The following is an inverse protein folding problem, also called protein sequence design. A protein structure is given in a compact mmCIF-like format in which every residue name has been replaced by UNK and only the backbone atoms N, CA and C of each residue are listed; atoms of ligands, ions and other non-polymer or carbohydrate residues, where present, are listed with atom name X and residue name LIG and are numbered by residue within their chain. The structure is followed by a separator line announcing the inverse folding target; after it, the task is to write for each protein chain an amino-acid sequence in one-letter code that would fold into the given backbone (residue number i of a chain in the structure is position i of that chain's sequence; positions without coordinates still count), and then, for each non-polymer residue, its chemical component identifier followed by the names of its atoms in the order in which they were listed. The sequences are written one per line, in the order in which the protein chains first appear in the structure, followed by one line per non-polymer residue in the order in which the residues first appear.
data_IF_837209738473
#
_entry.id   IF_837209738473
#
_cell.length_a   1.000
_cell.length_b   1.000
_cell.length_c   1.000
_cell.angle_alpha   90.00
_cell.angle_beta   90.00
_cell.angle_gamma   90.00
#
_symmetry.space_group_name_H-M   'P 1'
#
loop_
_entity.id
_entity.type
_entity.pdbx_description
1 polymer ?
#
# COMPACT_ATOMS: atom_id res chain seq x y z
N UNK A 1 -13.62 -58.30 -34.73
CA UNK A 1 -12.53 -57.67 -33.66
C UNK A 1 -13.08 -56.74 -32.77
N UNK A 2 -13.30 -56.35 -31.41
CA UNK A 2 -14.33 -55.64 -30.50
C UNK A 2 -13.91 -53.92 -30.29
N UNK A 3 -14.21 -53.42 -30.45
CA UNK A 3 -13.62 -51.80 -30.06
C UNK A 3 -14.16 -51.38 -28.99
N UNK A 4 -12.54 -51.48 -28.14
CA UNK A 4 -12.15 -50.50 -26.85
C UNK A 4 -12.80 -49.40 -27.15
N UNK A 5 -13.83 -48.99 -26.41
CA UNK A 5 -14.12 -47.44 -26.28
C UNK A 5 -12.66 -46.97 -25.45
N UNK A 6 -12.00 -45.79 -26.15
CA UNK A 6 -10.91 -44.92 -25.09
C UNK A 6 -11.32 -45.20 -23.51
N UNK A 7 -10.89 -45.04 -22.89
CA UNK A 7 -11.05 -45.15 -21.18
C UNK A 7 -10.88 -43.85 -21.41
N UNK A 8 -12.02 -42.48 -20.41
CA UNK A 8 -11.93 -41.60 -19.91
C UNK A 8 -10.79 -41.01 -18.83
N UNK A 9 -9.77 -40.12 -19.53
CA UNK A 9 -8.67 -39.70 -19.85
C UNK A 9 -8.85 -39.02 -17.79
N UNK A 10 -7.97 -39.29 -16.76
CA UNK A 10 -8.31 -39.06 -15.77
C UNK A 10 -7.94 -37.54 -15.28
N UNK A 11 -9.71 -36.72 -14.89
CA UNK A 11 -9.30 -35.44 -14.60
C UNK A 11 -8.15 -34.82 -14.04
N UNK A 12 -7.26 -33.68 -13.92
CA UNK A 12 -6.32 -33.73 -13.52
C UNK A 12 -6.49 -33.00 -11.81
N UNK A 13 -6.06 -33.72 -10.84
CA UNK A 13 -5.76 -33.29 -8.83
C UNK A 13 -5.86 -31.60 -9.42
N UNK A 14 -7.16 -30.90 -8.81
CA UNK A 14 -6.94 -29.74 -8.83
C UNK A 14 -6.10 -29.23 -7.25
N UNK A 15 -5.09 -28.34 -7.92
CA UNK A 15 -4.36 -27.54 -7.26
C UNK A 15 -4.91 -27.66 -6.17
N UNK A 16 -4.03 -27.89 -4.61
CA UNK A 16 -4.46 -27.48 -3.58
C UNK A 16 -4.23 -25.40 -3.26
N UNK A 17 -4.69 -24.72 -3.23
CA UNK A 17 -4.79 -23.36 -2.79
C UNK A 17 -3.73 -22.80 -1.50
N UNK A 18 -2.88 -22.36 -1.65
CA UNK A 18 -1.53 -22.11 -0.47
C UNK A 18 -1.60 -20.65 0.41
N UNK A 19 -2.14 -21.51 1.52
CA UNK A 19 -2.66 -20.19 2.51
C UNK A 19 -1.38 -18.45 2.49
N UNK A 20 -2.37 -17.42 2.18
CA UNK A 20 -1.65 -16.19 2.21
C UNK A 20 -2.57 -15.31 2.65
N UNK A 21 -1.84 -14.04 3.22
CA UNK A 21 -1.97 -12.48 4.05
C UNK A 21 -2.05 -11.42 2.96
N UNK A 22 -3.57 -10.65 2.87
CA UNK A 22 -2.61 -9.42 2.69
C UNK A 22 -3.71 -8.21 3.36
N UNK A 23 -2.96 -7.32 3.48
CA UNK A 23 -3.05 -5.83 3.97
C UNK A 23 -4.02 -4.69 2.88
N UNK A 24 -4.97 -4.34 3.21
CA UNK A 24 -5.24 -2.43 2.50
C UNK A 24 -4.90 -1.67 3.79
N UNK A 25 -3.76 -1.29 3.47
CA UNK A 25 -3.00 -0.27 4.42
C UNK A 25 -3.60 1.36 3.88
N UNK A 26 -4.17 1.77 4.95
CA UNK A 26 -5.00 2.91 4.85
C UNK A 26 -4.27 4.02 5.57
N UNK A 27 -3.82 5.21 5.30
CA UNK A 27 -2.54 6.15 5.51
C UNK A 27 -4.12 7.10 6.09
N UNK A 28 -3.33 7.62 7.03
CA UNK A 28 -3.72 8.89 7.71
C UNK A 28 -4.52 9.84 7.20
N UNK A 29 -4.19 10.23 5.60
CA UNK A 29 -5.27 10.75 4.87
C UNK A 29 -6.19 9.99 3.96
N UNK A 30 -6.73 8.79 4.71
CA UNK A 30 -6.82 7.83 3.48
C UNK A 30 -6.79 7.15 2.31
N UNK A 31 -5.43 7.76 2.36
CA UNK A 31 -5.23 6.62 1.29
C UNK A 31 -4.97 5.17 1.06
N UNK A 32 -4.26 4.61 0.24
CA UNK A 32 -4.20 2.97 0.10
C UNK A 32 -2.98 2.59 -0.50
N UNK A 33 -2.03 2.06 0.63
CA UNK A 33 -0.90 1.49 -0.15
C UNK A 33 -0.88 0.16 -1.18
N UNK A 34 0.26 0.80 -2.33
CA UNK A 34 0.01 -0.42 -3.33
C UNK A 34 1.47 -0.59 -3.15
N UNK A 35 1.73 -1.80 -4.05
CA UNK A 35 3.23 -2.27 -4.07
C UNK A 35 3.24 -2.48 -5.69
N UNK A 36 4.20 -2.24 -6.41
CA UNK A 36 4.62 -2.46 -7.63
C UNK A 36 5.32 -3.66 -8.32
N UNK A 37 5.01 -4.90 -8.54
CA UNK A 37 6.03 -6.00 -8.47
C UNK A 37 6.70 -5.67 -9.86
N UNK A 38 7.82 -6.32 -9.30
CA UNK A 38 8.98 -6.62 -10.64
C UNK A 38 8.53 -7.68 -12.17
N UNK A 39 9.09 -6.97 -13.01
CA UNK A 39 8.78 -8.08 -14.10
C UNK A 39 8.92 -9.52 -13.77
N UNK A 40 9.71 -9.66 -13.32
CA UNK A 40 10.27 -11.22 -12.93
C UNK A 40 9.22 -11.69 -11.98
N UNK A 41 8.62 -11.65 -11.17
CA UNK A 41 8.05 -12.04 -10.38
C UNK A 41 6.83 -13.21 -10.83
N UNK A 42 7.25 -14.51 -10.37
CA UNK A 42 6.47 -15.83 -10.79
C UNK A 42 5.06 -15.36 -10.39
N UNK A 43 4.55 -14.67 -9.57
CA UNK A 43 3.27 -14.24 -9.70
C UNK A 43 2.87 -12.86 -9.88
N UNK A 44 1.61 -12.41 -10.81
CA UNK A 44 1.36 -10.85 -10.77
C UNK A 44 2.39 -9.97 -11.19
N UNK A 45 3.51 -10.67 -11.69
CA UNK A 45 4.27 -9.58 -12.45
C UNK A 45 3.82 -7.98 -13.25
N UNK A 46 4.48 -7.50 -12.64
CA UNK A 46 3.74 -5.73 -12.89
C UNK A 46 3.14 -5.45 -12.35
N UNK A 47 2.07 -6.24 -11.87
CA UNK A 47 0.67 -5.96 -11.36
C UNK A 47 1.09 -5.09 -9.73
N UNK A 48 0.28 -4.19 -9.89
CA UNK A 48 0.20 -3.22 -8.47
C UNK A 48 -1.37 -3.67 -7.44
N UNK A 49 -0.27 -4.44 -6.26
CA UNK A 49 -0.69 -5.00 -5.11
C UNK A 49 -0.83 -4.31 -3.93
N UNK A 50 -2.09 -5.30 -3.38
CA UNK A 50 -1.80 -5.57 -1.66
C UNK A 50 -0.53 -5.97 -1.30
N UNK A 51 0.23 -5.12 -0.26
CA UNK A 51 1.42 -5.92 0.91
C UNK A 51 0.61 -7.71 0.76
N UNK A 52 1.63 -8.51 0.67
CA UNK A 52 1.01 -9.66 1.06
C UNK A 52 1.60 -10.75 0.31
N UNK A 53 1.93 -11.94 0.78
CA UNK A 53 2.34 -13.16 0.43
C UNK A 53 1.79 -14.50 0.92
N UNK A 54 2.56 -15.61 1.24
CA UNK A 54 2.14 -16.72 1.77
C UNK A 54 2.90 -17.17 2.99
N UNK A 55 1.71 -17.84 3.86
CA UNK A 55 2.70 -18.20 5.46
C UNK A 55 3.58 -19.12 5.47
N UNK A 56 4.55 -18.04 6.42
CA UNK A 56 5.83 -19.02 6.64
C UNK A 56 5.83 -19.83 8.07
N UNK A 57 6.39 -20.81 8.27
CA UNK A 57 6.38 -21.42 9.45
C UNK A 57 6.38 -20.52 10.96
N UNK A 58 7.01 -19.65 10.95
CA UNK A 58 7.06 -18.58 12.03
C UNK A 58 5.82 -17.71 12.56
N UNK A 59 4.75 -17.58 11.33
CA UNK A 59 3.55 -17.45 11.09
C UNK A 59 2.61 -18.04 12.40
N UNK A 60 2.91 -19.34 12.18
CA UNK A 60 2.24 -20.34 12.70
C UNK A 60 1.70 -21.40 11.90
N UNK A 61 1.33 -22.63 12.84
CA UNK A 61 0.94 -23.95 12.41
C UNK A 61 -0.52 -23.58 11.72
N UNK A 62 -0.76 -23.35 10.37
CA UNK A 62 -1.91 -23.19 10.01
C UNK A 62 -2.40 -24.78 9.46
N UNK A 63 -3.85 -25.24 9.43
CA UNK A 63 -4.15 -26.81 9.25
C UNK A 63 -3.62 -27.24 7.76
N UNK A 64 -3.79 -29.04 7.56
CA UNK A 64 -3.86 -29.03 6.73
C UNK A 64 -5.43 -28.73 5.66
N UNK A 65 -4.98 -28.63 4.23
CA UNK A 65 -5.94 -27.87 3.28
C UNK A 65 -7.44 -28.83 3.27
N UNK A 66 -7.79 -29.64 4.13
CA UNK A 66 -8.75 -30.64 4.13
C UNK A 66 -9.86 -30.36 5.26
N UNK A 67 -8.82 -29.37 6.14
CA UNK A 67 -9.67 -28.80 7.87
C UNK A 67 -10.27 -27.72 6.71
N UNK A 68 -11.67 -27.23 7.63
CA UNK A 68 -12.13 -26.12 7.16
C UNK A 68 -11.70 -24.70 7.92
N UNK A 69 -10.99 -24.88 8.93
CA UNK A 69 -9.89 -23.71 9.39
C UNK A 69 -8.80 -23.48 9.04
N UNK A 70 -8.58 -24.04 7.06
CA UNK A 70 -7.73 -23.74 7.10
C UNK A 70 -7.89 -22.35 6.05
N UNK A 71 -9.29 -22.51 5.95
CA UNK A 71 -10.25 -21.01 4.95
C UNK A 71 -10.99 -20.35 6.13
N UNK A 72 -10.76 -19.80 7.44
CA UNK A 72 -10.68 -19.29 8.19
C UNK A 72 -10.07 -18.19 9.01
N UNK A 73 -10.26 -16.78 9.39
CA UNK A 73 -9.36 -16.16 9.72
C UNK A 73 -8.78 -16.35 11.30
N UNK A 74 -7.17 -16.17 11.45
CA UNK A 74 -6.81 -17.23 12.75
C UNK A 74 -5.37 -16.36 12.57
N UNK A 75 -4.84 -16.38 13.94
CA UNK A 75 -3.89 -15.76 13.99
C UNK A 75 -2.72 -16.18 13.77
N UNK A 76 -2.49 -17.03 12.78
CA UNK A 76 -1.86 -16.90 11.88
C UNK A 76 -1.48 -16.53 10.53
N UNK A 77 -2.91 -16.41 10.33
CA UNK A 77 -2.93 -15.49 9.08
C UNK A 77 -2.91 -13.94 9.14
N UNK A 78 -3.10 -13.40 10.76
CA UNK A 78 -2.84 -12.02 11.14
C UNK A 78 -1.47 -11.85 12.03
N UNK A 79 -0.62 -13.03 11.83
CA UNK A 79 0.77 -12.43 11.78
C UNK A 79 1.70 -12.47 10.59
N UNK A 80 0.80 -13.30 9.23
CA UNK A 80 1.53 -13.19 8.22
C UNK A 80 1.38 -12.02 8.00
N UNK A 81 0.04 -11.32 7.36
CA UNK A 81 -0.34 -10.54 6.95
C UNK A 81 0.62 -8.76 7.66
N UNK A 82 1.48 -9.00 9.11
CA UNK A 82 1.73 -7.89 9.77
C UNK A 82 2.89 -8.26 8.55
N UNK A 83 3.68 -9.19 9.07
CA UNK A 83 5.31 -9.76 8.50
C UNK A 83 5.66 -9.58 7.01
N UNK A 84 4.38 -9.32 6.11
CA UNK A 84 4.84 -9.32 4.62
C UNK A 84 4.54 -8.09 4.55
N UNK A 85 3.79 -7.27 5.00
CA UNK A 85 3.71 -5.81 4.84
C UNK A 85 5.22 -5.28 5.19
N UNK A 86 5.83 -5.56 6.37
CA UNK A 86 6.74 -5.43 7.15
C UNK A 86 8.28 -5.55 5.74
N UNK A 87 8.22 -6.48 5.56
CA UNK A 87 9.36 -7.57 4.54
C UNK A 87 8.85 -6.73 2.62
N UNK A 88 7.69 -6.54 2.33
CA UNK A 88 7.17 -5.82 1.09
C UNK A 88 7.61 -4.78 1.09
N UNK A 89 6.93 -3.89 2.08
CA UNK A 89 6.78 -2.37 2.37
C UNK A 89 8.13 -1.39 3.56
N UNK A 90 8.53 -2.01 4.32
CA UNK A 90 8.82 -1.35 5.49
C UNK A 90 8.42 -1.11 7.02
N UNK A 91 7.29 -0.58 6.32
CA UNK A 91 6.50 -0.58 7.39
C UNK A 91 5.73 -1.47 8.42
N UNK A 92 6.36 -0.99 9.47
CA UNK A 92 6.11 -1.77 10.89
C UNK A 92 5.27 -1.30 11.49
N UNK A 93 3.67 -2.46 11.87
CA UNK A 93 2.83 -2.63 12.66
C UNK A 93 2.78 -3.10 13.92
N UNK A 94 4.01 -2.72 14.92
CA UNK A 94 4.04 -3.27 15.81
C UNK A 94 3.40 -2.29 16.95
N UNK A 95 3.71 -2.74 18.02
CA UNK A 95 2.98 -2.28 19.40
C UNK A 95 3.66 -2.51 20.95
N UNK A 96 3.94 -1.74 22.02
CA UNK A 96 4.44 -2.30 23.02
C UNK A 96 2.61 -3.02 24.04
N UNK A 97 2.78 -3.95 24.18
CA UNK A 97 1.89 -5.02 24.81
C UNK A 97 1.00 -4.60 25.87
N UNK A 98 1.46 -3.78 26.74
CA UNK A 98 0.86 -3.48 27.93
C UNK A 98 0.17 -1.40 27.43
N UNK A 99 0.60 -1.09 27.07
CA UNK A 99 0.29 0.54 26.40
C UNK A 99 -0.82 0.60 25.43
N UNK A 100 -0.23 -0.40 24.43
CA UNK A 100 -0.74 -0.29 22.80
C UNK A 100 -0.28 0.31 22.29
N UNK A 101 0.26 1.40 22.58
CA UNK A 101 0.90 2.56 21.21
C UNK A 101 2.16 1.82 20.86
N UNK A 102 2.11 2.36 19.45
CA UNK A 102 2.77 1.80 18.09
C UNK A 102 4.05 1.88 18.37
N UNK A 103 5.21 0.75 18.01
CA UNK A 103 6.35 1.33 18.41
C UNK A 103 7.04 1.80 17.21
N UNK A 104 8.08 3.31 17.84
CA UNK A 104 8.62 3.52 16.77
C UNK A 104 10.38 3.13 16.55
N UNK A 105 10.74 2.90 15.28
CA UNK A 105 11.76 2.09 15.12
C UNK A 105 12.71 2.95 13.69
N UNK A 106 13.56 3.44 13.89
CA UNK A 106 14.41 4.24 13.13
C UNK A 106 14.59 3.51 11.61
N UNK A 107 14.44 4.47 10.78
CA UNK A 107 14.57 3.64 9.22
C UNK A 107 15.73 2.65 9.04
N UNK A 108 16.98 2.94 9.13
CA UNK A 108 18.11 2.03 8.83
C UNK A 108 18.29 0.48 10.05
N UNK A 109 17.54 0.88 10.77
CA UNK A 109 17.12 -0.49 11.69
C UNK A 109 16.05 -1.55 11.61
N UNK A 110 15.25 -0.52 10.82
CA UNK A 110 13.88 -1.20 10.33
C UNK A 110 14.37 -1.92 9.13
N UNK A 111 15.02 -1.20 7.83
CA UNK A 111 15.92 -1.57 7.08
C UNK A 111 16.90 -2.82 7.11
N UNK A 112 17.52 -3.15 8.12
CA UNK A 112 18.15 -3.86 8.73
C UNK A 112 17.75 -5.37 8.76
N UNK A 113 16.54 -5.22 9.84
CA UNK A 113 15.41 -5.99 10.45
C UNK A 113 15.41 -6.47 9.26
N UNK A 114 14.27 -6.02 7.98
CA UNK A 114 13.91 -5.98 7.11
C UNK A 114 14.82 -7.21 6.13
N UNK A 115 15.75 -6.61 6.18
CA UNK A 115 16.25 -7.95 5.31
C UNK A 115 16.99 -9.09 5.98
N UNK A 116 16.74 -9.32 7.17
CA UNK A 116 17.54 -10.49 8.06
C UNK A 116 15.98 -11.38 8.41
N UNK A 117 14.89 -10.61 8.28
CA UNK A 117 13.73 -11.37 8.42
C UNK A 117 13.48 -12.13 6.85
N UNK A 118 13.79 -11.78 6.03
CA UNK A 118 13.64 -11.90 4.28
C UNK A 118 14.46 -13.22 3.96
N UNK A 119 15.33 -13.04 4.55
CA UNK A 119 16.87 -13.67 4.22
C UNK A 119 16.65 -14.73 5.28
N UNK A 120 15.64 -15.00 6.08
CA UNK A 120 15.62 -16.36 6.98
C UNK A 120 16.85 -16.75 8.52
N UNK A 121 17.25 -15.26 8.50
CA UNK A 121 18.47 -15.27 9.40
C UNK A 121 17.76 -15.19 11.02
N UNK A 122 16.65 -14.22 10.84
CA UNK A 122 15.74 -14.41 12.39
C UNK A 122 13.99 -14.46 11.99
N UNK A 123 13.50 -14.67 12.64
CA UNK A 123 12.26 -14.42 13.16
C UNK A 123 11.66 -13.01 13.20
N UNK A 124 10.31 -12.44 12.81
CA UNK A 124 9.50 -11.01 12.86
C UNK A 124 9.16 -11.05 14.32
N UNK A 125 9.11 -11.94 15.62
CA UNK A 125 8.87 -11.76 16.88
C UNK A 125 10.07 -11.52 17.21
N UNK A 126 11.71 -12.69 17.30
CA UNK A 126 12.58 -12.34 17.81
C UNK A 126 13.39 -10.96 17.34
N UNK A 127 13.20 -10.23 15.80
CA UNK A 127 13.60 -9.45 15.47
C UNK A 127 12.72 -7.68 16.38
N UNK A 128 11.57 -7.94 16.74
CA UNK A 128 10.40 -7.28 17.78
C UNK A 128 11.41 -7.21 19.49
N UNK A 129 11.24 -8.47 19.51
CA UNK A 129 12.02 -8.68 21.01
C UNK A 129 13.18 -8.22 21.73
N UNK A 130 14.23 -7.42 20.49
CA UNK A 130 15.61 -7.48 20.40
C UNK A 130 15.22 -5.41 20.06
N UNK A 131 14.41 -5.45 20.08
CA UNK A 131 14.19 -3.68 19.89
C UNK A 131 13.48 -3.40 21.47
N UNK A 132 12.31 -4.24 21.79
CA UNK A 132 11.88 -4.28 22.87
C UNK A 132 11.21 -5.40 23.45
N UNK A 133 11.82 -5.75 24.71
CA UNK A 133 10.87 -7.26 25.38
C UNK A 133 9.30 -6.93 25.22
N UNK A 134 8.52 -5.49 25.58
CA UNK A 134 7.53 -5.99 25.48
C UNK A 134 6.61 -5.49 23.82
N UNK A 135 7.27 -5.47 22.87
CA UNK A 135 7.40 -5.31 21.39
C UNK A 135 6.21 -6.83 20.91
N UNK A 136 5.12 -6.44 20.41
CA UNK A 136 4.42 -7.28 19.63
C UNK A 136 3.36 -7.01 18.65
N UNK A 137 3.92 -8.00 17.69
CA UNK A 137 2.97 -7.37 16.46
C UNK A 137 1.22 -7.01 16.65
N UNK A 138 1.07 -5.86 16.12
CA UNK A 138 -0.55 -5.68 15.96
C UNK A 138 -1.43 -6.01 15.32
N UNK A 139 -1.63 -7.20 15.19
CA UNK A 139 -2.43 -8.23 14.41
C UNK A 139 -4.24 -7.72 15.16
N UNK A 140 -4.24 -7.01 16.34
CA UNK A 140 -5.49 -7.31 16.74
C UNK A 140 -6.42 -6.16 16.06
N UNK A 141 -5.70 -4.94 15.82
CA UNK A 141 -6.72 -3.54 14.38
C UNK A 141 -6.28 -4.54 12.73
N UNK A 142 -6.01 -5.89 13.14
CA UNK A 142 -6.33 -5.75 11.57
C UNK A 142 -7.88 -6.81 11.82
N UNK A 143 -8.82 -5.52 10.93
CA UNK A 143 -10.27 -6.16 10.39
C UNK A 143 -10.14 -7.29 9.30
N UNK A 144 -10.86 -8.31 9.06
CA UNK A 144 -10.69 -9.14 8.67
C UNK A 144 -11.77 -8.47 7.16
N UNK A 145 -11.68 -8.17 5.83
CA UNK A 145 -12.73 -8.06 5.18
C UNK A 145 -13.51 -8.95 3.87
N UNK A 146 -12.22 -9.92 3.80
CA UNK A 146 -12.88 -10.99 2.98
C UNK A 146 -11.56 -12.12 2.72
N UNK A 147 -12.09 -13.04 2.48
CA UNK A 147 -11.60 -14.53 1.61
C UNK A 147 -11.61 -14.68 0.49
N UNK A 148 -10.35 -14.68 0.16
CA UNK A 148 -10.10 -14.81 -1.73
C UNK A 148 -9.56 -15.73 -2.10
N UNK A 149 -9.71 -16.78 -2.52
CA UNK A 149 -9.58 -17.70 -3.39
C UNK A 149 -8.99 -18.17 -4.83
N UNK A 150 -8.15 -18.67 -5.17
CA UNK A 150 -7.77 -18.30 -6.67
C UNK A 150 -8.58 -19.19 -7.58
N UNK A 151 -9.45 -19.18 -8.77
CA UNK A 151 -10.09 -19.54 -9.12
C UNK A 151 -9.24 -20.79 -9.91
N UNK A 152 -9.90 -22.49 -9.76
CA UNK A 152 -9.31 -23.47 -10.20
C UNK A 152 -8.79 -24.29 -11.85
N UNK A 153 -9.10 -22.66 -12.90
CA UNK A 153 -8.52 -23.11 -14.14
C UNK A 153 -6.95 -22.07 -13.95
N UNK A 154 -6.18 -21.51 -12.74
CA UNK A 154 -5.30 -21.36 -12.85
C UNK A 154 -4.31 -22.33 -11.99
N UNK A 155 -3.24 -22.78 -12.11
CA UNK A 155 -2.47 -23.55 -11.56
C UNK A 155 -1.74 -23.76 -10.33
N UNK A 156 -1.59 -22.09 -10.31
CA UNK A 156 -0.94 -21.46 -9.28
C UNK A 156 -1.80 -20.99 -8.06
N UNK A 157 -2.44 -21.67 -7.33
CA UNK A 157 -3.22 -20.83 -6.35
C UNK A 157 -3.16 -20.79 -5.19
N UNK A 158 -3.99 -19.78 -4.38
CA UNK A 158 -4.17 -18.96 -3.17
C UNK A 158 -5.35 -18.97 -2.04
N UNK A 159 -5.14 -19.00 -1.60
CA UNK A 159 -6.41 -18.69 -0.30
C UNK A 159 -6.26 -17.74 0.42
N UNK A 160 -6.26 -16.46 -0.14
CA UNK A 160 -5.46 -15.16 0.24
C UNK A 160 -6.56 -14.70 1.55
N UNK A 161 -6.51 -14.45 3.00
CA UNK A 161 -7.08 -13.82 3.69
C UNK A 161 -6.62 -12.47 3.79
N UNK A 162 -7.80 -11.42 3.23
CA UNK A 162 -7.55 -9.78 3.31
C UNK A 162 -8.16 -9.50 4.52
N UNK A 163 -7.29 -8.23 4.69
CA UNK A 163 -7.51 -7.52 5.91
C UNK A 163 -7.61 -5.87 5.73
N UNK A 164 -8.32 -5.06 6.38
CA UNK A 164 -8.50 -3.48 6.40
C UNK A 164 -7.34 -3.33 7.61
N UNK A 165 -6.90 -2.40 7.71
CA UNK A 165 -5.79 -2.06 9.26
C UNK A 165 -5.89 -0.34 8.51
N UNK A 166 -6.07 0.42 9.16
CA UNK A 166 -5.94 2.04 9.60
C UNK A 166 -4.75 2.66 10.37
N UNK A 167 -3.87 3.13 9.91
CA UNK A 167 -2.66 4.05 10.45
C UNK A 167 -3.66 5.00 11.05
N UNK A 168 -3.43 5.50 12.21
CA UNK A 168 -3.56 6.75 13.34
C UNK A 168 -4.08 7.51 12.90
N UNK A 169 -4.99 8.66 13.30
CA UNK A 169 -5.41 9.84 12.91
C UNK A 169 -4.74 11.23 13.91
N UNK A 170 -4.53 12.16 13.12
CA UNK A 170 -3.39 12.87 14.14
C UNK A 170 -3.70 13.65 14.93
N UNK A 171 -5.18 12.93 15.14
CA UNK A 171 -6.17 13.79 16.66
C UNK A 171 -6.02 12.34 17.45
N UNK A 172 -5.75 11.28 16.84
CA UNK A 172 -5.82 9.91 18.07
C UNK A 172 -4.83 10.30 19.29
N UNK A 173 -3.51 10.97 18.41
CA UNK A 173 -2.12 10.83 19.61
C UNK A 173 -2.67 12.64 20.27
N UNK A 174 -3.37 12.48 20.92
CA UNK A 174 -4.00 13.40 21.89
C UNK A 174 -2.53 13.40 22.96
N UNK A 175 -2.05 14.69 23.23
CA UNK A 175 -0.23 15.18 24.11
C UNK A 175 -1.59 15.39 25.93
N UNK A 176 -0.90 15.05 26.75
CA UNK A 176 -0.16 16.10 27.73
C UNK A 176 1.13 15.27 27.62
N UNK A 177 2.14 15.38 26.96
CA UNK A 177 3.89 15.10 26.69
C UNK A 177 3.90 16.91 27.40
N UNK A 178 4.02 16.98 28.58
CA UNK A 178 4.37 18.23 28.77
C UNK A 178 5.43 18.62 30.24
N UNK A 179 5.85 17.41 30.74
CA UNK A 179 6.76 17.31 31.79
C UNK A 179 7.53 16.33 31.83
N UNK A 180 8.30 15.67 30.98
CA UNK A 180 9.31 15.00 29.95
C UNK A 180 9.94 15.29 29.11
N UNK A 181 11.11 15.63 28.63
CA UNK A 181 11.28 16.69 27.76
C UNK A 181 12.34 15.45 26.98
N UNK A 182 12.17 15.16 25.40
CA UNK A 182 13.26 15.12 24.97
C UNK A 182 12.55 16.21 23.59
N UNK A 183 13.81 16.84 23.22
CA UNK A 183 13.94 18.42 22.97
C UNK A 183 12.62 18.05 21.02
N UNK A 184 12.53 18.98 20.81
CA UNK A 184 12.09 19.39 19.48
C UNK A 184 12.23 18.39 18.04
N UNK A 185 11.86 17.71 17.78
CA UNK A 185 11.71 16.89 16.69
C UNK A 185 11.01 15.54 16.16
N UNK A 186 10.36 14.70 18.12
CA UNK A 186 9.33 13.63 17.39
C UNK A 186 7.86 14.44 16.71
N UNK A 187 7.63 14.47 15.35
CA UNK A 187 6.24 13.94 15.10
C UNK A 187 6.11 12.36 15.25
N UNK A 188 5.71 12.20 15.17
CA UNK A 188 4.58 10.10 14.62
C UNK A 188 5.49 10.97 13.06
N UNK A 189 6.22 10.29 13.00
CA UNK A 189 7.00 9.81 10.94
C UNK A 189 6.27 8.89 11.05
N UNK A 190 5.10 9.41 10.03
CA UNK A 190 4.75 7.74 9.22
C UNK A 190 5.47 7.66 8.38
N UNK A 191 5.68 6.23 8.42
CA UNK A 191 6.71 5.37 8.00
C UNK A 191 6.71 5.33 6.60
N UNK A 192 6.98 6.13 5.68
CA UNK A 192 7.59 5.98 4.42
C UNK A 192 7.55 4.90 3.93
N UNK A 193 7.10 4.16 2.69
CA UNK A 193 6.84 2.73 2.71
C UNK A 193 7.98 2.72 1.23
N UNK A 194 9.20 1.77 1.94
CA UNK A 194 10.22 1.77 0.92
C UNK A 194 10.15 0.49 0.12
N UNK A 195 11.20 0.63 -1.44
CA UNK A 195 10.73 -0.54 -2.09
C UNK A 195 12.17 -1.67 -1.29
N UNK A 196 11.98 -2.73 -1.41
CA UNK A 196 13.15 -3.51 -1.25
C UNK A 196 14.40 -3.69 -1.95
N UNK A 197 14.80 -2.50 -2.69
CA UNK A 197 15.97 -2.74 -3.67
C UNK A 197 15.58 -2.75 -4.84
N UNK A 198 14.36 -3.08 -5.03
CA UNK A 198 14.13 -3.58 -6.50
C UNK A 198 13.97 -5.06 -6.74
N UNK A 199 14.08 -5.92 -5.41
CA UNK A 199 14.51 -7.76 -5.58
C UNK A 199 12.79 -7.94 -6.34
N UNK A 200 11.77 -7.29 -5.47
CA UNK A 200 10.61 -8.23 -5.89
C UNK A 200 9.54 -6.59 -5.71
N UNK A 201 9.68 -5.54 -5.45
CA UNK A 201 8.61 -4.66 -5.29
C UNK A 201 9.65 -3.59 -5.85
N UNK A 202 8.94 -2.75 -6.67
CA UNK A 202 10.11 -1.69 -7.46
C UNK A 202 9.26 -0.52 -7.27
N UNK A 203 8.14 -0.08 -6.48
CA UNK A 203 7.84 1.32 -6.39
C UNK A 203 6.56 0.85 -5.23
N UNK A 204 6.71 1.13 -3.78
CA UNK A 204 5.85 1.62 -2.93
C UNK A 204 5.07 2.75 -2.52
N UNK A 205 3.75 2.99 -2.75
CA UNK A 205 3.38 4.24 -2.92
C UNK A 205 1.51 3.89 -2.00
N UNK A 206 1.16 5.41 -1.52
CA UNK A 206 -0.17 5.36 -0.99
C UNK A 206 -0.89 6.51 -2.14
N UNK A 207 -1.52 6.39 -2.64
CA UNK A 207 -3.07 7.46 -3.33
C UNK A 207 -3.95 6.94 -2.61
N UNK A 208 -5.30 7.69 -3.42
CA UNK A 208 -6.48 7.84 -2.77
C UNK A 208 -7.30 6.20 -3.98
N UNK A 209 -8.43 5.56 -3.10
CA UNK A 209 -8.61 4.31 -3.85
C UNK A 209 -8.96 4.62 -5.08
N UNK A 210 -9.67 5.30 -5.58
CA UNK A 210 -10.44 6.36 -6.45
C UNK A 210 -9.26 6.32 -7.62
N UNK A 211 -8.13 6.99 -7.51
CA UNK A 211 -7.15 7.68 -8.53
C UNK A 211 -6.21 6.05 -8.55
N UNK A 212 -6.03 5.16 -7.84
CA UNK A 212 -5.65 3.74 -8.31
C UNK A 212 -6.54 2.96 -8.94
N UNK A 213 -8.21 3.14 -9.40
CA UNK A 213 -9.32 2.85 -10.01
C UNK A 213 -9.06 3.84 -11.49
N UNK A 214 -8.51 5.29 -11.29
CA UNK A 214 -8.26 5.56 -12.33
C UNK A 214 -6.87 5.38 -13.48
N UNK A 215 -6.20 5.29 -13.00
CA UNK A 215 -5.27 4.92 -13.31
C UNK A 215 -5.04 3.60 -13.83
N UNK A 216 -5.53 2.63 -13.49
CA UNK A 216 -6.11 1.02 -14.01
C UNK A 216 -7.10 1.18 -15.44
N UNK A 217 -8.14 2.07 -15.04
CA UNK A 217 -9.06 2.72 -16.19
C UNK A 217 -8.47 2.93 -17.40
N UNK A 218 -7.82 3.71 -17.34
CA UNK A 218 -6.56 4.31 -18.22
C UNK A 218 -5.73 3.19 -19.00
N UNK A 219 -5.21 2.58 -18.11
CA UNK A 219 -4.39 1.20 -18.92
C UNK A 219 -2.89 1.55 -18.30
N UNK A 220 -2.57 2.55 -17.45
CA UNK A 220 -1.80 2.77 -16.79
C UNK A 220 -1.28 2.20 -15.60
N UNK A 221 -1.68 1.33 -14.88
CA UNK A 221 -1.02 0.35 -14.02
C UNK A 221 -2.33 -1.45 -14.57
N UNK A 222 -1.68 -2.13 -13.72
CA UNK A 222 -2.23 -3.58 -13.76
C UNK A 222 -2.73 -3.75 -12.19
N UNK A 223 -4.12 -3.79 -12.34
CA UNK A 223 -4.60 -4.57 -11.20
C UNK A 223 -5.32 -5.86 -11.22
N UNK A 224 -5.18 -6.72 -10.58
CA UNK A 224 -5.60 -8.08 -10.32
C UNK A 224 -7.48 -8.20 -9.82
N UNK A 225 -7.80 -8.76 -9.78
CA UNK A 225 -9.68 -8.86 -9.77
C UNK A 225 -9.48 -8.31 -8.17
N UNK A 226 -9.08 -8.79 -7.19
CA UNK A 226 -9.19 -8.78 -6.10
C UNK A 226 -9.06 -7.56 -5.52
N UNK A 227 -7.79 -6.37 -5.73
CA UNK A 227 -7.36 -5.44 -5.74
C UNK A 227 -8.37 -4.59 -6.38
N UNK A 228 -8.82 -4.79 -7.59
CA UNK A 228 -9.81 -3.52 -8.73
C UNK A 228 -11.18 -4.10 -7.55
N UNK A 229 -11.86 -5.05 -7.02
CA UNK A 229 -12.70 -5.28 -6.22
C UNK A 229 -12.77 -4.23 -4.43
N UNK A 230 -11.95 -4.67 -4.23
CA UNK A 230 -11.52 -4.00 -2.86
C UNK A 230 -11.28 -2.20 -3.07
N UNK A 231 -10.48 -2.22 -4.04
CA UNK A 231 -9.82 -0.81 -3.99
C UNK A 231 -11.53 -0.09 -4.36
N UNK A 232 -12.59 -0.88 -5.53
CA UNK A 232 -13.54 0.03 -5.60
C UNK A 232 -14.74 -0.20 -4.47
N UNK A 233 -14.31 -1.05 -3.65
CA UNK A 233 -15.29 -0.78 -2.41
C UNK A 233 -14.68 0.27 -1.33
N UNK A 234 -13.28 0.26 -0.99
CA UNK A 234 -12.97 1.40 -0.15
C UNK A 234 -13.17 2.84 -0.73
N UNK A 235 -13.25 2.82 -2.05
CA UNK A 235 -13.34 4.51 -2.69
C UNK A 235 -14.71 4.69 -2.77
N UNK A 236 -15.65 3.58 -2.80
CA UNK A 236 -17.17 4.30 -2.18
C UNK A 236 -17.30 5.30 -1.20
N UNK A 237 -16.20 4.99 -0.06
CA UNK A 237 -16.49 5.12 1.56
C UNK A 237 -15.32 6.49 1.50
N UNK A 238 -14.11 6.35 1.06
CA UNK A 238 -13.15 6.99 1.59
C UNK A 238 -13.03 8.34 1.15
N UNK A 239 -13.24 8.48 -0.73
CA UNK A 239 -12.94 9.22 -1.85
C UNK A 239 -14.17 10.27 -1.95
N UNK A 240 -15.52 10.38 -1.07
CA UNK A 240 -16.29 10.90 -1.01
C UNK A 240 -16.04 12.79 -1.05
N UNK A 241 -16.51 13.13 -2.11
CA UNK A 241 -16.05 14.62 -2.72
C UNK A 241 -17.19 15.20 -1.83
N UNK A 242 -16.75 16.66 -1.17
CA UNK A 242 -15.53 17.19 -1.41
C UNK A 242 -13.74 16.59 -0.91
N UNK A 243 -12.95 16.55 -1.64
CA UNK A 243 -11.78 16.55 -1.30
C UNK A 243 -10.96 17.93 -0.59
N UNK A 244 -11.65 18.27 0.27
CA UNK A 244 -10.78 19.74 0.84
C UNK A 244 -10.31 19.30 1.76
N UNK A 245 -9.24 19.44 2.42
CA UNK A 245 -8.68 18.63 3.65
C UNK A 245 -9.53 18.91 5.06
N UNK A 246 -9.84 17.57 5.09
CA UNK A 246 -11.27 16.92 5.99
C UNK A 246 -10.80 17.30 7.04
N UNK A 247 -11.07 18.01 7.95
CA UNK A 247 -11.40 18.13 9.55
C UNK A 247 -11.04 16.26 9.78
N UNK A 248 -10.43 15.86 10.82
CA UNK A 248 -9.91 14.80 11.37
C UNK A 248 -10.91 14.01 11.55
N UNK A 249 -12.37 14.35 12.47
CA UNK A 249 -13.31 14.16 12.16
C UNK A 249 -13.92 13.43 10.80
N UNK A 250 -14.41 13.78 9.76
CA UNK A 250 -14.66 13.70 8.88
C UNK A 250 -13.44 12.36 7.84
N UNK A 251 -12.29 12.58 8.60
CA UNK A 251 -11.17 11.36 7.95
C UNK A 251 -12.20 10.33 9.55
N UNK A 252 -12.09 10.22 10.10
CA UNK A 252 -12.72 9.52 11.39
C UNK A 252 -14.50 8.60 10.97
N UNK A 253 -15.11 9.53 10.39
CA UNK A 253 -16.49 9.14 10.13
C UNK A 253 -16.35 8.59 8.53
N UNK A 254 -15.84 8.56 8.00
CA UNK A 254 -15.08 7.51 7.02
C UNK A 254 -14.57 6.32 6.73
N UNK A 255 -13.96 6.11 7.94
CA UNK A 255 -12.94 4.97 8.12
C UNK A 255 -14.66 4.19 9.02
N UNK A 256 -15.10 4.94 10.03
CA UNK A 256 -16.22 4.30 10.72
C UNK A 256 -16.93 3.65 9.83
N UNK A 257 -17.82 4.33 8.53
CA UNK A 257 -18.49 3.79 7.70
C UNK A 257 -18.29 2.41 6.78
N UNK A 258 -17.19 2.81 6.46
CA UNK A 258 -16.45 1.53 5.97
C UNK A 258 -16.31 0.16 7.05
N UNK A 259 -16.28 0.67 7.58
CA UNK A 259 -15.75 -0.67 9.10
C UNK A 259 -17.31 -1.53 9.46
N UNK A 260 -18.40 -0.24 9.19
CA UNK A 260 -19.89 -0.41 9.23
C UNK A 260 -20.28 -1.25 7.85
N UNK A 261 -19.58 -0.92 6.85
CA UNK A 261 -20.02 -2.01 5.59
C UNK A 261 -19.36 -2.86 5.22
N UNK A 262 -17.84 -3.45 6.26
CA UNK A 262 -17.31 -4.35 6.12
C UNK A 262 -17.95 -5.74 7.26
N UNK A 263 -18.60 -5.07 8.14
CA UNK A 263 -19.44 -5.57 9.31
C UNK A 263 -20.84 -6.13 8.45
N UNK A 264 -21.54 -5.48 7.22
CA UNK A 264 -22.44 -5.58 6.71
C UNK A 264 -22.84 -6.24 5.43
N UNK A 265 -23.76 -6.94 5.63
CA UNK A 265 -24.33 -8.22 4.26
C UNK A 265 -24.88 -9.20 5.19
N UNK A 266 -24.99 -10.51 3.84
CA UNK A 266 -25.53 -11.76 4.06
C UNK A 266 -24.49 -12.44 3.06
N UNK A 267 -24.05 -13.56 3.92
CA UNK A 267 -23.33 -12.83 4.88
C UNK A 267 -22.20 -11.53 5.14
N UNK A 268 -21.54 -11.08 6.08
CA UNK A 268 -21.22 -10.29 5.92
C UNK A 268 -19.68 -10.08 5.40
N UNK A 269 -19.09 -8.69 5.17
CA UNK A 269 -17.66 -9.16 4.21
C UNK A 269 -16.60 -9.77 5.19
N UNK A 270 -16.88 -9.42 6.08
CA UNK A 270 -15.65 -10.37 6.82
C UNK A 270 -15.54 -11.74 6.80
N UNK A 271 -16.62 -12.33 6.50
CA UNK A 271 -17.13 -13.55 6.48
C UNK A 271 -17.41 -13.96 4.56
N UNK A 272 -17.57 -13.23 3.78
CA UNK A 272 -17.68 -13.57 2.12
C UNK A 272 -16.06 -14.22 1.67
N UNK A 273 -15.97 -15.62 1.57
CA UNK A 273 -15.26 -16.40 0.66
C UNK A 273 -15.62 -16.13 -1.12
N UNK A 274 -14.88 -16.02 -1.64
CA UNK A 274 -14.77 -15.43 -2.99
C UNK A 274 -13.91 -16.47 -4.16
N UNK A 275 -14.08 -16.90 -4.97
CA UNK A 275 -13.61 -18.07 -5.81
C UNK A 275 -14.23 -17.60 -7.05
N UNK A 276 -13.64 -16.39 -8.30
CA UNK A 276 -14.53 -15.79 -9.33
C UNK A 276 -14.73 -17.29 -10.43
N UNK A 277 -16.08 -17.32 -10.76
CA UNK A 277 -16.07 -18.28 -12.03
C UNK A 277 -16.51 -17.35 -12.95
N UNK A 278 -16.06 -17.91 -14.35
CA UNK A 278 -16.92 -17.22 -15.66
C UNK A 278 -17.83 -17.35 -15.72
N UNK A 279 -18.98 -16.31 -15.94
CA UNK A 279 -20.38 -16.63 -15.83
C UNK A 279 -20.54 -16.71 -18.07
N UNK A 280 -19.92 -15.73 -18.69
CA UNK A 280 -20.18 -15.61 -19.85
C UNK A 280 -19.05 -14.80 -20.85
N UNK A 281 -18.83 -14.56 -21.56
CA UNK A 281 -17.80 -13.08 -22.02
C UNK A 281 -19.51 -12.28 -22.67
N UNK A 282 -19.36 -10.63 -22.60
CA UNK A 282 -19.66 -9.93 -22.75
C UNK A 282 -19.39 -9.75 -24.34
N UNK A 283 -20.07 -8.35 -25.01
CA UNK A 283 -20.29 -8.54 -26.12
C UNK A 283 -18.82 -7.36 -26.81
N UNK A 284 -18.54 -6.69 -25.84
CA UNK A 284 -17.09 -6.51 -25.73
C UNK A 284 -15.45 -6.88 -25.94
N UNK A 285 -15.99 -8.41 -25.43
CA UNK A 285 -14.66 -9.16 -25.18
C UNK A 285 -14.51 -9.85 -23.92
N UNK A 286 -15.09 -9.01 -23.11
CA UNK A 286 -14.77 -9.04 -21.77
C UNK A 286 -15.21 -9.72 -21.25
N UNK A 287 -14.91 -10.46 -20.01
CA UNK A 287 -14.60 -12.05 -19.21
C UNK A 287 -15.40 -11.58 -18.48
N UNK A 288 -16.85 -12.19 -18.23
CA UNK A 288 -17.81 -11.50 -16.87
C UNK A 288 -17.75 -12.75 -15.51
N UNK A 289 -16.84 -11.96 -14.96
CA UNK A 289 -16.83 -12.78 -13.62
C UNK A 289 -17.98 -12.69 -12.25
N UNK A 290 -18.72 -13.62 -12.19
CA UNK A 290 -19.04 -14.21 -10.90
C UNK A 290 -18.44 -14.33 -9.29
N UNK A 291 -18.96 -13.81 -8.40
CA UNK A 291 -18.41 -13.02 -7.18
C UNK A 291 -18.64 -14.33 -5.63
N UNK A 292 -19.68 -14.74 -6.25
CA UNK A 292 -21.12 -15.37 -5.29
C UNK A 292 -20.58 -16.85 -4.91
N UNK A 293 -19.58 -17.96 -5.71
CA UNK A 293 -19.19 -18.86 -5.42
C UNK A 293 -17.47 -18.90 -4.37
N UNK A 294 -17.73 -19.50 -3.00
CA UNK A 294 -16.87 -19.72 -2.37
C UNK A 294 -15.31 -20.93 -3.14
N UNK A 295 -15.74 -21.21 -4.19
CA UNK A 295 -14.58 -22.05 -4.28
C UNK A 295 -14.91 -23.81 -4.26
N UNK A 296 -14.55 -25.02 -4.89
CA UNK A 296 -14.43 -26.34 -4.84
C UNK A 296 -14.40 -26.39 -2.95
N UNK A 297 -13.36 -25.89 -2.16
CA UNK A 297 -12.68 -26.21 -1.14
C UNK A 297 -13.92 -25.71 0.24
N UNK A 298 -15.00 -25.31 -0.12
CA UNK A 298 -15.55 -24.69 0.76
C UNK A 298 -17.13 -24.93 0.29
N UNK A 299 -17.15 -26.19 -0.70
CA UNK A 299 -18.23 -26.97 -0.69
C UNK A 299 -18.93 -27.51 0.35
N UNK A 300 -20.52 -26.82 0.69
CA UNK A 300 -20.86 -27.66 2.05
C UNK A 300 -20.93 -26.81 3.32
N UNK A 301 -19.86 -25.89 3.54
CA UNK A 301 -19.74 -25.67 4.76
C UNK A 301 -20.67 -24.55 5.07
N UNK A 302 -21.55 -23.96 4.18
CA UNK A 302 -22.30 -22.58 3.70
C UNK A 302 -21.91 -21.51 3.64
N UNK A 303 -20.55 -21.09 3.61
CA UNK A 303 -19.64 -19.75 3.46
C UNK A 303 -19.96 -19.51 1.86
N UNK A 304 -20.14 -18.18 1.47
CA UNK A 304 -20.83 -17.62 0.30
C UNK A 304 -20.00 -16.53 0.33
N UNK A 305 -19.54 -16.08 -1.41
CA UNK A 305 -19.33 -14.90 -1.97
C UNK A 305 -19.99 -13.34 -2.07
N UNK A 306 -19.94 -12.82 -3.02
CA UNK A 306 -21.05 -11.47 -3.02
C UNK A 306 -21.67 -12.00 -4.46
N UNK A 307 -22.99 -11.95 -4.36
CA UNK A 307 -24.07 -12.31 -5.04
C UNK A 307 -24.45 -10.79 -6.07
N UNK A 308 -24.21 -9.60 -5.63
CA UNK A 308 -25.00 -8.45 -6.10
C UNK A 308 -23.85 -7.76 -7.54
N UNK A 309 -22.85 -8.33 -7.27
CA UNK A 309 -21.64 -7.42 -7.87
C UNK A 309 -20.94 -8.68 -8.83
N UNK A 310 -20.42 -7.95 -10.36
CA UNK A 310 -19.55 -8.86 -10.92
C UNK A 310 -18.02 -7.87 -11.18
N UNK A 311 -17.32 -8.70 -11.97
CA UNK A 311 -15.95 -7.96 -12.11
C UNK A 311 -15.83 -8.71 -13.94
N UNK A 312 -16.12 -7.63 -14.39
CA UNK A 312 -15.46 -7.34 -16.03
C UNK A 312 -14.27 -7.31 -15.83
N UNK A 313 -13.41 -8.24 -16.69
CA UNK A 313 -12.61 -8.39 -16.77
C UNK A 313 -11.90 -8.49 -18.33
N UNK A 314 -11.06 -7.50 -19.14
CA UNK A 314 -10.20 -7.59 -20.69
C UNK A 314 -8.65 -8.60 -20.33
N UNK A 315 -8.66 -9.56 -20.63
CA UNK A 315 -7.42 -10.10 -20.70
C UNK A 315 -6.81 -10.08 -21.85
N UNK A 316 -5.72 -9.36 -21.96
CA UNK A 316 -4.68 -8.82 -22.83
C UNK A 316 -3.35 -9.21 -22.72
N UNK A 317 -2.08 -9.55 -23.39
CA UNK A 317 -1.18 -9.56 -22.96
C UNK A 317 -0.45 -8.44 -21.95
N UNK A 318 -0.07 -8.50 -20.93
CA UNK A 318 0.51 -7.07 -20.76
C UNK A 318 -0.46 -6.23 -20.12
N UNK A 319 -1.79 -6.28 -20.40
CA UNK A 319 -2.69 -5.09 -19.99
C UNK A 319 -4.13 -5.73 -19.23
N UNK A 320 -4.90 -5.68 -18.69
CA UNK A 320 -5.66 -5.81 -18.02
C UNK A 320 -7.01 -4.63 -17.33
N UNK A 321 -7.60 -4.53 -18.52
CA UNK A 321 -9.22 -2.95 -18.19
C UNK A 321 -9.78 -3.74 -17.69
N UNK A 322 -10.51 -3.33 -16.56
CA UNK A 322 -11.41 -3.73 -15.77
C UNK A 322 -12.62 -2.63 -15.68
N UNK A 323 -13.57 -3.55 -15.81
CA UNK A 323 -14.90 -2.40 -14.71
C UNK A 323 -15.57 -3.47 -13.41
N UNK A 324 -16.40 -2.97 -12.78
CA UNK A 324 -16.85 -3.58 -11.75
C UNK A 324 -18.56 -3.03 -12.42
N UNK A 325 -19.41 -4.14 -12.26
CA UNK A 325 -20.65 -3.58 -12.83
C UNK A 325 -21.35 -4.42 -11.52
N UNK A 326 -22.45 -3.86 -11.13
CA UNK A 326 -23.88 -4.52 -10.26
C UNK A 326 -24.93 -5.39 -11.34
N UNK A 327 -25.29 -6.79 -10.70
CA UNK A 327 -26.10 -7.62 -11.13
C UNK A 327 -27.31 -6.50 -11.54
N UNK A 328 -27.80 -6.39 -12.87
CA UNK A 328 -28.91 -5.97 -13.05
C UNK A 328 -30.03 -7.37 -12.32
N UNK A 329 -30.65 -6.78 -11.58
CA UNK A 329 -31.73 -7.27 -10.81
C UNK A 329 -33.34 -7.42 -11.68
N UNK A 330 -33.33 -8.48 -11.68
CA UNK A 330 -34.67 -8.19 -12.95
C UNK A 330 -35.97 -8.00 -11.63
N UNK A 331 -36.64 -6.78 -12.19
CA UNK A 331 -37.76 -5.75 -10.96
C UNK A 331 -38.76 -6.70 -10.94
N UNK A 332 -38.95 -7.95 -10.93
CA UNK A 332 -39.52 -8.56 -10.77
C UNK A 332 -39.71 -9.74 -9.54
N UNK A 333 -38.65 -9.39 -8.83
CA UNK A 333 -38.31 -10.38 -7.33
C UNK A 333 -37.84 -9.31 -6.00
N UNK A 334 -38.81 -8.54 -5.73
CA UNK A 334 -38.38 -8.15 -4.55
C UNK A 334 -38.98 -7.17 -4.22
N UNK A 335 -40.10 -7.26 -3.00
CA UNK A 335 -40.71 -6.23 -1.84
C UNK A 335 -39.72 -6.03 -0.77
N UNK A 336 -39.71 -4.73 -1.00
CA UNK A 336 -39.63 -3.84 0.60
C UNK A 336 -37.94 -3.68 1.07
N UNK A 337 -37.46 -2.70 1.76
CA UNK A 337 -37.50 -1.43 2.19
C UNK A 337 -36.52 -0.56 2.31
N UNK A 338 -36.50 0.62 2.57
CA UNK A 338 -35.69 1.52 2.65
C UNK A 338 -35.84 2.75 3.30
N UNK A 339 -35.42 3.33 4.74
CA UNK A 339 -35.82 4.23 5.56
C UNK A 339 -35.06 5.63 5.00
N UNK A 340 -34.97 6.75 5.36
CA UNK A 340 -34.79 7.93 5.12
C UNK A 340 -33.90 8.66 5.77
N UNK A 341 -32.96 9.39 5.24
CA UNK A 341 -32.23 10.61 6.17
C UNK A 341 -33.22 11.75 6.41
N UNK A 342 -32.89 12.81 7.50
CA UNK A 342 -33.73 13.86 7.90
C UNK A 342 -32.06 14.90 7.89
N UNK A 343 -32.58 16.31 8.48
CA UNK A 343 -31.56 17.19 8.43
C UNK A 343 -32.23 18.06 9.39
N UNK A 344 -31.04 19.24 9.90
CA UNK A 344 -31.45 20.32 10.70
C UNK A 344 -30.22 20.03 12.00
N UNK A 345 -29.63 21.06 12.56
CA UNK A 345 -29.76 22.62 12.76
C UNK A 345 -28.38 22.80 12.65
N UNK A 346 -27.93 23.86 12.14
CA UNK A 346 -27.97 25.19 12.40
C UNK A 346 -26.69 26.09 13.59
N UNK A 347 -25.54 26.87 13.19
CA UNK A 347 -24.94 27.81 13.59
C UNK A 347 -24.86 28.51 14.50
N UNK A 348 -24.06 28.44 15.16
CA UNK A 348 -23.24 29.93 16.09
C UNK A 348 -21.48 29.22 16.94
N UNK A 349 -20.37 30.21 16.93
CA UNK A 349 -20.17 31.77 16.69
C UNK A 349 -18.65 31.39 17.55
N UNK A 350 -17.80 32.93 16.88
CA UNK A 350 -16.41 33.42 16.54
C UNK A 350 -16.41 33.41 18.05
N UNK A 351 -14.74 33.56 18.15
CA UNK A 351 -14.08 33.99 18.87
C UNK A 351 -12.17 33.85 19.25
N UNK A 352 -11.65 34.93 19.24
CA UNK A 352 -10.36 35.35 18.38
C UNK A 352 -9.31 35.25 19.91
N UNK A 353 -7.90 36.21 19.18
CA UNK A 353 -6.49 36.55 20.32
C UNK A 353 -5.46 35.32 20.53
N UNK A 354 -4.58 35.74 20.73
CA UNK A 354 -2.97 36.17 19.54
C UNK A 354 -2.06 36.18 20.10
N UNK A 355 -0.64 36.63 18.89
CA UNK A 355 0.61 36.37 19.36
C UNK A 355 0.92 36.60 20.56
N UNK A 356 2.56 36.56 20.91
CA UNK A 356 3.78 36.28 19.99
C UNK A 356 4.87 36.33 20.67
N UNK A 357 6.10 35.95 19.63
CA UNK A 357 7.74 36.00 20.04
C UNK A 357 8.34 34.79 20.70
N UNK A 358 9.78 35.17 20.50
CA UNK A 358 10.75 33.92 19.62
C UNK A 358 11.83 33.08 19.93
N UNK A 359 12.51 32.55 19.31
CA UNK A 359 13.47 31.64 19.04
C UNK A 359 14.74 32.02 18.18
N UNK A 360 16.11 31.63 18.48
CA UNK A 360 16.80 31.82 17.58
C UNK A 360 18.15 30.28 17.63
N UNK A 361 18.72 29.53 16.50
CA UNK A 361 19.07 28.89 15.91
C UNK A 361 20.82 28.26 15.97
N UNK A 362 20.70 27.37 15.58
CA UNK A 362 22.32 27.06 15.71
C UNK A 362 22.70 25.65 14.50
N UNK A 363 23.56 25.80 13.68
CA UNK A 363 23.44 25.21 12.75
C UNK A 363 24.72 23.76 12.88
N UNK A 364 24.12 22.54 12.25
CA UNK A 364 25.38 21.73 12.33
C UNK A 364 25.14 21.16 10.31
N UNK A 365 26.55 20.48 10.13
CA UNK A 365 26.81 20.32 8.33
C UNK A 365 26.67 19.32 7.99
N UNK A 366 25.98 18.99 6.13
CA UNK A 366 26.03 18.26 6.05
C UNK A 366 27.09 16.86 5.21
N UNK A 367 26.76 15.79 5.18
CA UNK A 367 27.75 14.52 4.35
C UNK A 367 27.35 13.82 3.06
N UNK A 368 28.29 13.77 2.41
CA UNK A 368 27.96 13.13 1.15
C UNK A 368 27.72 12.00 0.30
N UNK A 369 27.07 11.64 -0.55
CA UNK A 369 26.44 10.15 -0.43
C UNK A 369 27.10 9.45 -2.31
N UNK A 370 26.99 8.02 -2.26
CA UNK A 370 27.18 7.50 -3.57
C UNK A 370 26.34 6.66 -4.15
N UNK A 371 25.83 6.74 -5.42
CA UNK A 371 24.53 5.43 -5.49
C UNK A 371 25.28 4.29 -5.89
N UNK A 372 24.19 3.55 -5.97
CA UNK A 372 24.67 1.96 -5.68
C UNK A 372 24.47 1.49 -7.68
N UNK A 373 24.80 0.55 -8.17
CA UNK A 373 24.77 0.28 -9.43
C UNK A 373 24.06 -1.60 -9.68
N UNK A 374 23.50 -2.17 -11.08
CA UNK A 374 23.39 -3.11 -11.08
C UNK A 374 24.21 -4.02 -11.85
N UNK A 375 25.19 -5.30 -11.06
CA UNK A 375 26.18 -5.67 -11.40
C UNK A 375 25.97 -7.15 -11.66
N UNK A 376 26.43 -8.13 -12.36
CA UNK A 376 26.40 -9.68 -12.73
C UNK A 376 27.13 -10.36 -11.61
N UNK A 377 26.88 -11.93 -11.10
CA UNK A 377 27.72 -12.75 -10.71
C UNK A 377 29.07 -11.99 -10.59
N UNK A 378 29.38 -11.55 -11.68
CA UNK A 378 31.16 -11.02 -11.93
C UNK A 378 31.98 -9.94 -11.42
N UNK A 379 30.69 -8.88 -10.89
CA UNK A 379 31.01 -7.69 -10.45
C UNK A 379 30.92 -6.13 -11.67
N UNK A 380 30.62 -6.88 -13.13
CA UNK A 380 30.39 -6.47 -14.26
C UNK A 380 28.90 -5.30 -13.92
N UNK A 381 28.68 -4.37 -14.28
CA UNK A 381 27.82 -3.75 -14.55
C UNK A 381 26.96 -4.05 -15.86
N UNK A 382 25.70 -4.48 -15.55
CA UNK A 382 24.95 -4.43 -16.18
C UNK A 382 23.99 -3.55 -17.29
N UNK A 383 23.81 -2.44 -16.29
CA UNK A 383 23.16 -1.67 -16.65
C UNK A 383 23.81 -0.56 -18.07
N UNK A 384 22.68 -0.49 -19.09
CA UNK A 384 22.66 -0.14 -20.30
C UNK A 384 23.36 1.78 -20.22
N UNK A 385 23.00 2.26 -18.77
CA UNK A 385 23.04 3.24 -18.11
C UNK A 385 23.04 3.56 -16.95
N UNK A 386 23.61 4.50 -15.81
CA UNK A 386 22.99 4.45 -14.47
C UNK A 386 22.18 5.99 -14.75
N UNK A 387 20.86 5.91 -14.75
CA UNK A 387 20.28 6.97 -14.77
C UNK A 387 20.31 8.22 -13.72
N UNK A 388 20.52 9.23 -14.03
CA UNK A 388 20.28 10.54 -13.33
C UNK A 388 19.54 10.96 -12.28
N UNK A 389 19.48 11.11 -11.22
CA UNK A 389 18.16 11.06 -9.96
C UNK A 389 18.01 12.96 -9.64
N UNK A 390 16.92 13.41 -9.51
CA UNK A 390 16.63 14.68 -9.42
C UNK A 390 16.99 14.97 -7.79
N UNK A 391 17.76 16.11 -7.59
CA UNK A 391 18.40 16.39 -6.28
C UNK A 391 17.15 17.03 -5.52
N UNK A 392 15.99 17.11 -6.14
CA UNK A 392 14.87 17.73 -4.92
C UNK A 392 14.25 17.26 -4.48
N UNK A 393 13.59 15.71 -5.63
CA UNK A 393 12.70 14.69 -5.10
C UNK A 393 13.04 13.40 -5.30
N UNK A 394 14.47 13.35 -5.44
CA UNK A 394 15.47 11.72 -5.63
C UNK A 394 14.43 10.96 -6.83
N UNK A 395 13.72 11.35 -7.32
CA UNK A 395 13.10 10.34 -8.54
C UNK A 395 13.91 10.56 -9.65
N UNK A 396 13.98 9.23 -10.17
CA UNK A 396 14.87 9.21 -11.26
C UNK A 396 14.42 9.96 -12.67
N UNK A 397 15.09 10.69 -13.28
CA UNK A 397 15.54 11.43 -14.58
C UNK A 397 15.36 10.54 -15.84
N UNK A 398 14.27 10.50 -16.35
CA UNK A 398 14.48 9.72 -17.66
C UNK A 398 14.88 10.26 -18.68
N UNK A 399 15.19 10.07 -19.48
CA UNK A 399 15.71 9.85 -20.80
C UNK A 399 15.49 10.99 -21.83
N UNK A 400 13.69 10.66 -21.96
CA UNK A 400 12.88 10.93 -22.23
C UNK A 400 12.62 12.56 -21.74
N UNK A 401 12.87 13.16 -20.05
CA UNK A 401 12.37 13.83 -19.71
C UNK A 401 13.81 15.50 -20.30
N UNK A 402 13.38 15.93 -21.65
CA UNK A 402 13.86 16.98 -22.27
C UNK A 402 13.82 18.22 -21.56
N UNK A 403 12.62 17.98 -20.62
CA UNK A 403 12.79 19.50 -19.60
C UNK A 403 13.78 19.05 -17.90
N UNK A 404 14.60 18.33 -18.07
CA UNK A 404 15.32 18.27 -16.79
C UNK A 404 16.40 18.71 -17.42
N UNK A 405 17.33 19.67 -16.41
CA UNK A 405 18.23 20.18 -16.25
C UNK A 405 19.37 20.06 -15.26
N UNK A 406 21.05 20.03 -15.44
CA UNK A 406 21.69 19.83 -14.43
C UNK A 406 22.54 21.12 -14.28
N UNK A 407 22.10 21.41 -13.55
CA UNK A 407 22.85 23.29 -12.41
C UNK A 407 24.63 22.85 -11.92
N UNK A 408 25.26 23.29 -12.74
CA UNK A 408 26.71 22.88 -12.43
C UNK A 408 27.15 24.57 -11.50
N UNK A 409 27.30 24.26 -10.03
CA UNK A 409 27.78 25.96 -9.42
C UNK A 409 29.45 25.42 -9.17
N UNK A 410 29.84 26.33 -9.77
CA UNK A 410 31.71 26.29 -9.17
C UNK A 410 31.42 26.91 -7.89
N UNK A 411 32.46 26.15 -7.08
CA UNK A 411 33.10 26.67 -5.69
C UNK A 411 33.90 27.76 -5.85
N UNK A 412 34.25 28.75 -5.02
CA UNK A 412 35.27 29.52 -5.02
C UNK A 412 36.27 29.51 -3.65
N UNK A 413 37.16 29.83 -3.85
CA UNK A 413 37.80 30.39 -2.52
C UNK A 413 37.86 31.60 -1.99
N UNK A 414 38.45 31.91 -0.64
CA UNK A 414 38.42 32.99 -0.16
C UNK A 414 38.76 33.94 -1.07
N UNK A 415 39.54 33.80 -2.11
CA UNK A 415 39.99 35.15 -3.05
C UNK A 415 39.05 35.03 -4.61
N UNK A 416 37.74 34.78 -4.20
CA UNK A 416 36.77 34.74 -5.37
C UNK A 416 37.08 33.58 -6.61
N UNK A 417 38.15 33.16 -6.36
CA UNK A 417 38.53 32.16 -7.75
C UNK A 417 38.28 30.64 -7.45
N UNK A 418 37.56 30.00 -9.29
CA UNK A 418 36.82 29.34 -8.87
C UNK A 418 37.99 28.05 -8.86
N UNK A 419 37.63 27.04 -7.64
CA UNK A 419 38.36 25.91 -7.40
C UNK A 419 38.61 24.32 -8.32
N UNK A 420 38.03 24.59 -9.46
CA UNK A 420 37.89 23.26 -10.03
C UNK A 420 37.05 22.48 -9.91
N UNK A 421 36.06 22.68 -8.71
CA UNK A 421 35.13 21.75 -8.28
C UNK A 421 33.76 22.05 -8.42
N UNK A 422 32.50 21.53 -8.90
CA UNK A 422 31.20 21.76 -9.05
C UNK A 422 30.63 21.38 -8.29
N UNK A 423 29.63 22.30 -7.68
CA UNK A 423 28.66 21.35 -6.90
C UNK A 423 27.58 20.84 -7.85
N UNK A 424 26.68 19.67 -8.25
CA UNK A 424 25.97 19.64 -8.99
C UNK A 424 24.33 19.20 -8.58
N UNK A 425 23.18 20.12 -9.36
CA UNK A 425 22.22 20.06 -8.80
C UNK A 425 21.19 19.32 -9.88
N UNK A 426 20.63 18.48 -10.22
CA UNK A 426 19.82 17.94 -11.52
C UNK A 426 18.81 18.26 -10.59
N UNK A 427 17.66 18.57 -11.54
CA UNK A 427 16.06 18.93 -11.41
C UNK A 427 15.66 18.42 -12.49
N UNK A 428 14.46 17.68 -12.29
CA UNK A 428 13.58 17.12 -13.34
C UNK A 428 12.42 17.48 -13.37
N UNK A 429 12.05 17.64 -14.85
CA UNK A 429 10.81 18.11 -15.58
C UNK A 429 9.29 18.36 -15.25
N UNK A 430 9.37 17.99 -14.04
CA UNK A 430 8.06 17.63 -13.43
C UNK A 430 8.13 19.13 -12.23
N UNK A 431 9.26 19.60 -11.49
CA UNK A 431 9.43 20.39 -10.91
C UNK A 431 9.77 21.91 -11.77
N UNK A 432 10.15 21.39 -12.88
CA UNK A 432 10.22 22.86 -13.71
C UNK A 432 8.77 23.30 -13.98
N UNK A 433 7.76 22.17 -14.26
CA UNK A 433 6.35 22.29 -14.89
C UNK A 433 5.23 23.36 -14.03
N UNK A 434 5.97 23.16 -12.78
CA UNK A 434 5.25 23.22 -11.25
C UNK A 434 5.56 24.69 -10.62
N UNK A 435 6.81 25.54 -11.69
CA UNK A 435 7.38 26.47 -11.13
C UNK A 435 8.41 26.41 -9.85
N UNK A 436 8.00 25.24 -9.20
CA UNK A 436 8.62 24.69 -7.84
C UNK A 436 10.31 24.88 -7.63
N UNK A 437 11.08 25.49 -8.91
CA UNK A 437 12.22 25.55 -9.24
C UNK A 437 13.44 25.88 -8.38
N UNK A 438 12.86 27.38 -8.62
CA UNK A 438 13.70 27.96 -7.61
C UNK A 438 13.69 27.43 -5.96
N UNK A 439 12.35 27.67 -5.04
CA UNK A 439 12.37 26.68 -4.35
C UNK A 439 13.16 25.41 -3.55
N UNK A 440 13.02 24.70 -4.59
CA UNK A 440 13.64 23.63 -4.64
C UNK A 440 15.23 23.78 -4.39
N UNK A 441 15.93 24.42 -5.54
CA UNK A 441 17.35 25.14 -5.55
C UNK A 441 17.42 25.76 -4.17
N UNK A 442 16.86 26.99 -3.71
CA UNK A 442 16.86 27.32 -2.43
C UNK A 442 17.22 26.83 -1.23
N UNK A 443 16.08 26.12 -0.92
CA UNK A 443 16.02 24.57 -0.17
C UNK A 443 17.38 23.59 -0.41
N UNK A 444 17.95 23.28 -0.98
CA UNK A 444 19.00 21.96 -1.41
C UNK A 444 20.28 23.42 -1.66
N UNK A 445 20.70 24.29 -1.45
CA UNK A 445 21.64 24.98 -1.42
C UNK A 445 21.37 25.52 -0.07
N UNK A 446 20.50 25.88 0.83
CA UNK A 446 20.85 26.28 1.99
C UNK A 446 21.01 25.12 3.28
N UNK A 447 20.57 23.89 2.55
CA UNK A 447 20.90 22.60 3.11
C UNK A 447 22.03 22.47 3.14
N UNK A 448 22.76 22.38 1.88
CA UNK A 448 24.03 22.15 1.94
C UNK A 448 25.13 22.85 2.24
N UNK A 449 24.43 24.17 3.26
CA UNK A 449 25.43 25.42 4.05
C UNK A 449 26.19 26.60 3.10
N UNK A 450 25.62 26.59 1.59
CA UNK A 450 25.83 27.44 0.57
C UNK A 450 25.57 28.91 1.07
N UNK A 451 24.03 28.79 1.29
CA UNK A 451 23.32 29.94 1.08
C UNK A 451 22.56 29.92 3.15
N UNK A 452 22.09 30.90 3.33
CA UNK A 452 21.19 31.56 4.67
C UNK A 452 19.97 32.10 4.70
N UNK A 453 19.40 31.67 5.37
CA UNK A 453 17.98 32.04 5.21
C UNK A 453 17.34 33.20 4.01
N UNK A 454 17.41 32.26 3.71
CA UNK A 454 16.48 32.56 1.93
C UNK A 454 15.39 31.86 1.66
N UNK A 455 14.96 30.69 2.22
CA UNK A 455 14.19 29.63 2.01
C UNK A 455 13.58 29.32 3.40
N UNK A 456 12.42 29.88 4.07
CA UNK A 456 11.36 29.75 5.19
C UNK A 456 10.09 28.22 4.54
N UNK A 457 9.93 27.64 5.12
CA UNK A 457 8.94 26.66 5.10
C UNK A 457 7.46 27.66 5.26
N UNK A 458 6.85 28.45 4.19
CA UNK A 458 5.75 29.37 4.30
C UNK A 458 4.39 28.51 4.66
N UNK A 459 3.78 29.01 5.96
CA UNK A 459 2.51 27.88 5.80
C UNK A 459 1.23 29.13 5.65
N UNK A 460 0.99 28.66 4.05
CA UNK A 460 0.01 28.88 3.75
C UNK A 460 -1.09 28.64 4.39
N UNK A 461 -2.23 30.65 4.86
CA UNK A 461 -3.45 30.49 5.43
C UNK A 461 -4.46 29.59 4.62
#
# INVERSE_FOLDING_TARGET
MSSQDPSPKPKPKLAVPRPSSSVILISPQNEVLLLHRVKTSTSFASAHVFPGGNLSLQDGKCPPAEDPKHHEDAPWYRKAAVRELFEESGILLAKDQHTGKMLAVPEEERERGRRAIHQHEMTFDEWLSERDANAVPDTDKLIPFTRWITPTNVPKRYTTQMYLYFLPLPLESEKPLLNEIPAEGEKEEIQVPTSDGGVEVTEARFLPASEWLRMARAGEIILFPPQFLLLHLVAEFLDQSPRAPGAVEELNRRRERLVEFVHSGQPPWTDKCISPKMLKMAEDGRAVLALDHPGPELKGTGRRGEADRVVKVKFKQGSARKALDKRSHDPHNRKLSRPAFSRHFRAQSRQSISASAPFLPHRRRPHVYKPAKMENEKGEIVDLYVPRKCSATNRIIKANDHASVQIAIGKVDENGRYTGENQNYALCGFIRARGESDDSLNRLTQRDGYIRNVWTASRQR
#
